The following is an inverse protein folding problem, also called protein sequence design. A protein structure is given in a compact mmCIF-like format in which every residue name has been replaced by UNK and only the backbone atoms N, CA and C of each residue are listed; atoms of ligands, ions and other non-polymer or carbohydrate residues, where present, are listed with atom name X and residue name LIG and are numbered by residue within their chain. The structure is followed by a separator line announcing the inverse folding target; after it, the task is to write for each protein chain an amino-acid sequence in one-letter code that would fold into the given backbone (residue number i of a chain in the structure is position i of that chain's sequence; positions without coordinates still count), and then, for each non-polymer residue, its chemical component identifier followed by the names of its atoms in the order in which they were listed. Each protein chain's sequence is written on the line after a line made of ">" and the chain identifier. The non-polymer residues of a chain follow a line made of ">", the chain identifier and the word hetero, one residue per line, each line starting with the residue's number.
data_IF_182032765142
#
_entry.id   IF_182032765142
#
_cell.length_a   1.000
_cell.length_b   1.000
_cell.length_c   1.000
_cell.angle_alpha   90.00
_cell.angle_beta   90.00
_cell.angle_gamma   90.00
#
_symmetry.space_group_name_H-M   'P 1'
#
loop_
_entity.id
_entity.type
_entity.pdbx_description
1 polymer ?
#
# COMPACT_ATOMS: atom_id res chain seq x y z
N UNK A 1 -2.56 -25.00 60.31
CA UNK A 1 -3.92 -24.05 60.40
C UNK A 1 -3.64 -22.93 60.77
N UNK A 2 -2.86 -22.18 61.90
CA UNK A 2 -3.16 -21.05 62.99
C UNK A 2 -2.13 -20.39 61.87
N UNK A 3 -0.82 -20.59 61.56
CA UNK A 3 0.03 -19.98 60.92
C UNK A 3 -0.95 -18.62 59.24
N UNK A 4 -1.74 -19.68 59.05
CA UNK A 4 -2.54 -19.34 57.50
C UNK A 4 -3.76 -18.57 58.38
N UNK A 5 -4.46 -18.41 59.03
CA UNK A 5 -5.20 -17.70 59.58
C UNK A 5 -4.77 -16.22 60.21
N UNK A 6 -3.54 -16.45 60.80
CA UNK A 6 -3.09 -14.92 61.27
C UNK A 6 -2.43 -14.28 60.37
N UNK A 7 -1.89 -14.98 58.71
CA UNK A 7 -1.26 -13.64 58.00
C UNK A 7 -2.00 -13.83 56.83
N UNK A 8 -3.70 -14.25 56.93
CA UNK A 8 -4.40 -14.49 56.04
C UNK A 8 -4.58 -13.02 55.01
N UNK A 9 -4.55 -11.71 56.09
CA UNK A 9 -4.77 -10.89 54.68
C UNK A 9 -3.66 -10.48 54.24
N UNK A 10 -2.49 -10.32 54.64
CA UNK A 10 -1.35 -10.50 54.25
C UNK A 10 -1.33 -11.55 53.13
N UNK A 11 -1.82 -12.54 53.06
CA UNK A 11 -1.66 -13.79 52.12
C UNK A 11 -2.36 -12.77 50.80
N UNK A 12 -3.84 -12.70 50.84
CA UNK A 12 -4.86 -12.47 50.23
C UNK A 12 -5.01 -10.76 49.26
N UNK A 13 -3.92 -9.74 50.29
CA UNK A 13 -3.24 -8.58 49.73
C UNK A 13 -2.06 -8.96 48.51
N UNK A 14 -1.31 -9.55 48.80
CA UNK A 14 -0.46 -10.51 47.72
C UNK A 14 -0.87 -11.34 46.87
N UNK A 15 -1.81 -12.65 47.15
CA UNK A 15 -2.89 -12.48 45.91
C UNK A 15 -3.50 -11.68 44.68
N UNK A 16 -3.99 -10.49 45.64
CA UNK A 16 -4.22 -9.82 44.45
C UNK A 16 -3.43 -8.48 43.79
N UNK A 17 -2.68 -8.25 44.70
CA UNK A 17 -1.51 -7.48 43.53
C UNK A 17 -0.92 -8.22 42.40
N UNK A 18 -0.81 -9.67 43.08
CA UNK A 18 -0.31 -10.80 41.61
C UNK A 18 -1.20 -10.73 40.33
N UNK A 19 -2.68 -11.16 41.12
CA UNK A 19 -3.45 -11.03 39.70
C UNK A 19 -3.62 -9.88 38.80
N UNK A 20 -3.67 -8.56 39.47
CA UNK A 20 -3.61 -7.17 38.82
C UNK A 20 -1.82 -7.52 37.99
N UNK A 21 -1.18 -7.54 38.73
CA UNK A 21 0.22 -7.57 37.51
C UNK A 21 -0.31 -8.34 36.56
N UNK A 22 -0.76 -9.68 36.76
CA UNK A 22 -0.92 -10.64 35.52
C UNK A 22 -1.88 -10.04 34.73
N UNK A 23 -2.76 -9.54 35.11
CA UNK A 23 -4.10 -9.07 34.15
C UNK A 23 -3.35 -7.89 33.35
N UNK A 24 -2.51 -7.02 33.74
CA UNK A 24 -1.74 -6.11 33.44
C UNK A 24 -1.14 -6.59 32.09
N UNK A 25 -0.31 -7.36 32.93
CA UNK A 25 0.95 -8.45 31.89
C UNK A 25 0.12 -8.86 30.33
N UNK A 26 -1.26 -9.70 30.34
CA UNK A 26 -2.23 -10.10 30.04
C UNK A 26 -2.30 -8.73 28.50
N UNK A 27 -2.68 -7.81 29.02
CA UNK A 27 -3.13 -6.66 28.64
C UNK A 27 -2.14 -5.91 27.61
N UNK A 28 -1.00 -6.30 28.46
CA UNK A 28 0.16 -6.01 26.82
C UNK A 28 0.60 -6.50 26.00
N UNK A 29 0.46 -8.01 26.67
CA UNK A 29 0.67 -9.25 25.64
C UNK A 29 -0.50 -9.14 24.51
N UNK A 30 -1.79 -8.37 24.53
CA UNK A 30 -2.44 -8.59 24.00
C UNK A 30 -2.36 -7.23 22.78
N UNK A 31 -2.13 -6.13 23.10
CA UNK A 31 -1.63 -5.25 22.08
C UNK A 31 -0.91 -5.63 21.27
N UNK A 32 0.83 -6.06 21.53
CA UNK A 32 2.10 -6.78 20.71
C UNK A 32 0.91 -7.64 19.90
N UNK A 33 0.26 -8.14 20.26
CA UNK A 33 -0.17 -9.41 19.35
C UNK A 33 -1.17 -8.97 18.25
N UNK A 34 -1.95 -7.95 18.45
CA UNK A 34 -2.86 -6.84 17.77
C UNK A 34 -2.12 -6.30 16.94
N UNK A 35 -0.72 -5.32 17.35
CA UNK A 35 0.01 -5.08 16.31
C UNK A 35 0.48 -5.73 15.35
N UNK A 36 1.15 -6.91 15.85
CA UNK A 36 1.94 -7.94 15.20
C UNK A 36 0.83 -8.01 13.97
N UNK A 37 0.14 -8.89 14.08
CA UNK A 37 -1.35 -9.19 13.11
C UNK A 37 -1.82 -7.81 12.53
N UNK A 38 -2.01 -6.61 12.83
CA UNK A 38 -2.41 -5.83 11.73
C UNK A 38 -1.31 -5.62 10.90
N UNK A 39 0.19 -5.90 11.78
CA UNK A 39 1.38 -5.43 10.67
C UNK A 39 1.23 -6.48 9.05
N UNK A 40 1.20 -7.86 9.56
CA UNK A 40 0.91 -9.13 9.01
C UNK A 40 -0.40 -8.52 7.87
N UNK A 41 -1.70 -8.40 8.37
CA UNK A 41 -2.50 -8.16 7.62
C UNK A 41 -2.57 -7.08 6.35
N UNK A 42 -2.01 -6.07 7.05
CA UNK A 42 -1.45 -5.12 5.96
C UNK A 42 -0.59 -5.33 4.89
N UNK A 43 0.17 -6.32 5.36
CA UNK A 43 1.51 -6.85 3.93
C UNK A 43 0.43 -7.53 2.92
N UNK A 44 -0.46 -8.69 3.48
CA UNK A 44 -1.00 -9.58 3.13
C UNK A 44 -2.08 -8.72 2.07
N UNK A 45 -2.68 -7.87 2.75
CA UNK A 45 -3.41 -7.11 1.91
C UNK A 45 -3.22 -6.65 0.34
N UNK A 46 -1.91 -5.86 0.74
CA UNK A 46 -0.83 -5.07 -0.22
C UNK A 46 -0.45 -5.95 -0.97
N UNK A 47 -0.38 -7.18 -1.51
CA UNK A 47 -0.09 -8.87 -2.32
C UNK A 47 -1.20 -8.59 -2.94
N UNK A 48 -2.80 -8.74 -2.05
CA UNK A 48 -3.93 -9.16 -3.00
C UNK A 48 -4.53 -8.25 -3.70
N UNK A 49 -3.92 -6.05 -3.13
CA UNK A 49 -4.23 -5.33 -4.25
C UNK A 49 -3.47 -5.48 -5.51
N UNK A 50 -2.23 -5.93 -5.34
CA UNK A 50 -1.37 -5.87 -6.35
C UNK A 50 -1.44 -6.76 -7.35
N UNK A 51 -2.20 -8.42 -6.76
CA UNK A 51 -2.47 -9.48 -7.76
C UNK A 51 -3.62 -9.08 -8.42
N UNK A 52 -4.35 -8.44 -7.93
CA UNK A 52 -5.53 -7.86 -8.62
C UNK A 52 -5.20 -6.81 -9.70
N UNK A 53 -4.72 -6.04 -9.45
CA UNK A 53 -4.05 -5.02 -11.01
C UNK A 53 -3.20 -6.62 -11.78
N UNK A 54 -2.25 -7.25 -10.88
CA UNK A 54 -1.79 -8.36 -12.53
C UNK A 54 -2.68 -8.93 -13.23
N UNK A 55 -4.09 -9.20 -12.08
CA UNK A 55 -4.90 -10.09 -13.08
C UNK A 55 -5.81 -9.02 -14.11
N UNK A 56 -5.85 -7.72 -13.63
CA UNK A 56 -6.26 -7.03 -14.17
C UNK A 56 -5.19 -6.63 -16.18
N UNK A 57 -4.26 -6.15 -15.66
CA UNK A 57 -2.90 -6.51 -16.63
C UNK A 57 -2.99 -7.63 -17.61
N UNK A 58 -2.80 -9.02 -16.98
CA UNK A 58 -2.88 -10.19 -17.82
C UNK A 58 -4.22 -10.49 -18.87
N UNK A 59 -5.13 -9.82 -18.22
CA UNK A 59 -6.14 -9.86 -18.57
C UNK A 59 -6.67 -8.62 -19.90
N UNK A 60 -5.83 -7.70 -19.90
CA UNK A 60 -5.72 -6.59 -20.85
C UNK A 60 -4.02 -6.16 -21.32
N UNK A 61 -3.72 -7.48 -21.81
CA UNK A 61 -2.06 -6.71 -22.14
C UNK A 61 -1.68 -5.69 -23.06
N UNK A 62 -2.89 -5.14 -23.91
CA UNK A 62 -3.01 -4.21 -24.76
C UNK A 62 -2.78 -2.74 -23.66
N UNK A 63 -3.06 -2.89 -22.54
CA UNK A 63 -3.19 -1.73 -21.88
C UNK A 63 -2.00 -1.94 -20.81
N UNK A 64 -1.43 -3.53 -20.86
CA UNK A 64 0.03 -3.36 -19.42
C UNK A 64 1.60 -3.06 -20.73
N UNK A 65 1.04 -3.01 -22.07
CA UNK A 65 2.31 -2.46 -23.16
C UNK A 65 1.37 -1.93 -23.92
N UNK A 66 1.52 -1.07 -23.58
CA UNK A 66 0.14 0.22 -24.83
C UNK A 66 1.06 0.96 -26.50
N UNK A 67 0.51 0.66 -27.07
CA UNK A 67 1.16 1.86 -27.81
C UNK A 67 0.18 2.48 -27.78
N UNK A 68 0.79 3.74 -27.22
CA UNK A 68 0.11 5.18 -26.64
C UNK A 68 -0.80 5.66 -27.20
N UNK A 69 0.36 5.89 -28.65
CA UNK A 69 0.01 6.99 -29.71
C UNK A 69 -1.60 6.37 -30.74
N UNK A 70 -1.51 5.03 -31.01
CA UNK A 70 -2.53 4.15 -31.33
C UNK A 70 -3.74 3.96 -30.49
N UNK A 71 -3.63 4.13 -28.89
CA UNK A 71 -4.48 3.67 -28.25
C UNK A 71 -5.37 5.06 -27.91
N UNK A 72 -4.16 6.26 -27.84
CA UNK A 72 -5.12 7.49 -27.86
C UNK A 72 -5.97 7.93 -28.73
N UNK A 73 -6.24 7.13 -30.09
CA UNK A 73 -7.34 7.74 -31.24
C UNK A 73 -7.69 6.41 -31.48
N UNK A 74 -8.34 5.52 -30.07
CA UNK A 74 -8.97 4.07 -30.61
C UNK A 74 -9.93 4.60 -29.40
N UNK A 75 -11.07 3.71 -29.73
CA UNK A 75 -12.69 3.97 -28.85
C UNK A 75 -12.07 3.48 -27.03
N UNK A 76 -11.09 2.74 -26.84
CA UNK A 76 -10.36 1.93 -26.03
C UNK A 76 -9.47 2.78 -24.37
N UNK A 77 -9.36 4.50 -25.41
CA UNK A 77 -8.35 5.16 -24.90
C UNK A 77 -9.01 5.57 -23.32
N UNK A 78 -10.13 5.46 -23.32
CA UNK A 78 -10.86 6.03 -21.54
C UNK A 78 -10.58 4.45 -20.86
N UNK A 79 -10.59 3.48 -21.33
CA UNK A 79 -10.57 2.31 -20.70
C UNK A 79 -9.09 1.91 -20.51
N UNK A 80 -8.02 2.47 -20.79
CA UNK A 80 -6.22 2.50 -20.60
C UNK A 80 -6.33 3.93 -19.77
N UNK A 81 -6.96 5.01 -20.00
CA UNK A 81 -6.46 5.87 -18.45
C UNK A 81 -7.08 5.15 -17.43
N UNK A 82 -8.32 4.48 -17.25
CA UNK A 82 -8.97 3.75 -16.14
C UNK A 82 -7.72 2.97 -15.94
N UNK A 83 -7.33 1.87 -16.56
CA UNK A 83 -6.64 1.15 -16.00
C UNK A 83 -5.07 1.79 -15.28
N UNK A 84 -4.70 2.53 -15.91
CA UNK A 84 -3.73 3.32 -15.73
C UNK A 84 -3.99 4.36 -14.40
N UNK A 85 -4.75 4.45 -13.94
CA UNK A 85 -5.52 4.95 -13.17
C UNK A 85 -5.77 4.07 -11.24
N UNK A 86 -6.04 2.57 -11.92
CA UNK A 86 -5.91 1.29 -11.18
C UNK A 86 -4.90 1.05 -10.74
N UNK A 87 -3.80 1.28 -11.75
CA UNK A 87 -2.09 0.96 -11.05
C UNK A 87 -2.00 2.82 -10.23
N UNK A 88 -2.10 3.83 -10.61
CA UNK A 88 -1.68 4.63 -9.29
C UNK A 88 -2.14 4.48 -8.07
N UNK A 89 -3.72 4.04 -7.71
CA UNK A 89 -4.12 3.81 -6.87
C UNK A 89 -3.87 2.94 -6.29
N UNK A 90 -3.42 1.13 -7.04
CA UNK A 90 -2.70 0.36 -5.95
C UNK A 90 -1.61 0.66 -5.56
N UNK A 91 -0.95 1.53 -6.42
CA UNK A 91 0.75 2.16 -5.88
C UNK A 91 0.60 3.21 -4.35
N UNK A 92 -0.90 3.66 -4.04
CA UNK A 92 -1.34 4.34 -3.14
C UNK A 92 -1.25 3.47 -1.84
N UNK A 93 -1.90 2.62 -2.02
CA UNK A 93 -2.50 1.47 -1.30
C UNK A 93 -0.56 0.70 -0.39
N UNK A 94 -0.41 0.49 -2.03
CA UNK A 94 0.87 -0.58 -1.86
C UNK A 94 2.36 0.43 -0.99
N UNK A 95 2.04 1.57 -1.20
CA UNK A 95 3.42 2.55 -0.80
C UNK A 95 2.97 2.97 0.59
N UNK A 96 1.52 2.76 0.70
CA UNK A 96 1.50 3.37 2.54
C UNK A 96 1.53 1.95 3.75
N UNK A 97 1.79 1.08 2.97
CA UNK A 97 2.45 -0.07 3.28
C UNK A 97 4.13 -0.46 3.62
N UNK A 98 4.26 -0.56 2.55
CA UNK A 98 6.03 -0.54 2.25
C UNK A 98 6.72 0.57 1.23
N UNK A 99 7.89 1.21 1.73
CA UNK A 99 8.09 1.12 0.40
C UNK A 99 9.28 0.70 -0.44
N UNK A 100 9.74 -0.29 -0.03
CA UNK A 100 9.92 -1.36 -1.16
C UNK A 100 9.92 -1.56 -2.08
N UNK A 101 7.86 -1.36 -2.16
CA UNK A 101 7.19 -1.69 -3.49
C UNK A 101 7.54 -0.78 -5.06
N UNK A 102 7.90 0.29 -4.23
CA UNK A 102 8.71 1.60 -5.50
C UNK A 102 9.37 1.25 -6.53
N UNK A 103 9.65 0.09 -5.97
CA UNK A 103 10.68 -0.32 -7.16
C UNK A 103 9.81 -0.84 -8.43
N UNK A 104 8.88 -1.79 -8.12
CA UNK A 104 8.23 -2.61 -8.64
C UNK A 104 6.62 -1.62 -9.66
N UNK A 105 6.74 -0.94 -8.89
CA UNK A 105 5.36 -0.12 -9.11
C UNK A 105 5.79 1.05 -10.20
N UNK A 106 7.48 1.45 -10.56
CA UNK A 106 8.21 2.08 -10.86
C UNK A 106 8.62 1.45 -12.37
N UNK A 107 8.52 0.27 -12.31
CA UNK A 107 8.82 -0.72 -13.81
C UNK A 107 7.11 -0.87 -13.98
N UNK A 108 6.23 -0.95 -13.68
CA UNK A 108 5.08 -1.28 -13.56
C UNK A 108 4.35 -0.25 -14.87
N UNK A 109 5.23 1.24 -13.64
CA UNK A 109 4.38 2.76 -14.55
C UNK A 109 5.44 2.71 -15.86
N UNK A 110 6.46 2.54 -16.06
CA UNK A 110 7.18 2.55 -17.06
C UNK A 110 6.82 2.45 -18.71
N UNK A 111 5.23 2.13 -18.76
CA UNK A 111 5.43 1.56 -20.19
C UNK A 111 4.05 2.86 -20.62
N UNK A 112 3.84 3.57 -19.41
CA UNK A 112 2.75 4.23 -19.52
C UNK A 112 3.57 5.87 -19.40
N UNK A 113 4.77 6.15 -19.28
CA UNK A 113 5.40 7.21 -19.05
C UNK A 113 4.64 8.35 -20.74
N UNK A 114 4.39 7.96 -21.42
CA UNK A 114 3.93 8.92 -22.38
C UNK A 114 2.07 9.37 -21.50
N UNK A 115 1.77 8.88 -21.16
CA UNK A 115 0.31 9.32 -20.18
C UNK A 115 0.52 10.27 -19.01
N UNK A 116 1.87 9.45 -18.66
CA UNK A 116 2.91 10.62 -17.40
C UNK A 116 2.77 12.47 -17.94
N UNK A 117 3.42 11.65 -19.15
CA UNK A 117 3.75 13.22 -19.48
C UNK A 117 2.46 14.08 -19.88
N UNK A 118 1.87 13.68 -20.57
CA UNK A 118 0.33 14.28 -21.12
C UNK A 118 -0.15 15.12 -19.42
N UNK A 119 -0.33 14.42 -18.16
CA UNK A 119 -1.08 14.68 -17.11
C UNK A 119 -1.05 15.82 -16.51
N UNK A 120 -1.62 16.69 -16.61
CA UNK A 120 -1.47 18.35 -15.66
C UNK A 120 -1.26 18.28 -14.04
N UNK A 121 -0.46 19.61 -13.58
CA UNK A 121 -0.37 19.43 -12.67
C UNK A 121 -1.23 19.09 -11.43
N UNK A 122 -3.15 18.96 -11.48
CA UNK A 122 -4.17 19.06 -11.01
C UNK A 122 -4.25 17.34 -11.14
N UNK A 123 -4.34 16.73 -11.76
CA UNK A 123 -4.15 14.98 -12.15
C UNK A 123 -3.34 14.78 -11.07
N UNK A 124 -1.63 15.34 -11.07
CA UNK A 124 -0.95 15.25 -10.25
C UNK A 124 -1.12 15.02 -8.71
N UNK A 125 -1.33 16.52 -8.34
CA UNK A 125 -1.82 16.96 -6.79
C UNK A 125 -2.95 15.89 -6.46
N UNK A 126 -3.56 15.33 -7.32
CA UNK A 126 -4.61 14.50 -6.94
C UNK A 126 -4.44 13.00 -5.91
N UNK A 127 -2.83 12.93 -6.19
CA UNK A 127 -2.62 11.54 -5.37
C UNK A 127 -2.26 11.73 -4.15
N UNK A 128 -1.50 10.70 -3.30
CA UNK A 128 -0.55 10.83 -2.21
C UNK A 128 0.86 10.88 -2.26
N UNK A 129 1.40 11.90 -1.30
CA UNK A 129 3.31 11.98 -2.11
C UNK A 129 3.64 11.23 -1.97
N UNK A 130 3.81 9.66 -2.01
CA UNK A 130 4.86 8.66 -2.54
C UNK A 130 4.26 8.56 -4.22
N UNK A 131 3.11 9.12 -4.62
CA UNK A 131 2.72 8.53 -5.87
C UNK A 131 3.25 9.65 -6.48
N UNK A 132 2.84 11.15 -5.74
CA UNK A 132 3.19 11.87 -6.77
C UNK A 132 4.86 12.03 -6.86
N UNK A 133 5.76 11.85 -5.75
CA UNK A 133 7.63 11.25 -5.86
C UNK A 133 7.84 10.68 -6.98
N UNK A 134 6.93 9.41 -7.06
CA UNK A 134 7.26 8.30 -8.08
C UNK A 134 6.47 9.25 -9.64
N UNK A 135 5.76 10.04 -10.04
CA UNK A 135 5.28 10.32 -11.11
C UNK A 135 6.10 11.34 -11.26
N UNK A 136 6.72 12.60 -10.34
CA UNK A 136 8.11 13.42 -10.71
C UNK A 136 9.26 12.53 -10.92
N UNK A 137 9.28 11.53 -10.45
CA UNK A 137 10.43 10.38 -10.82
C UNK A 137 10.45 9.87 -12.36
N UNK A 138 9.32 9.87 -12.79
CA UNK A 138 8.86 8.77 -14.17
C UNK A 138 9.02 10.77 -14.85
N UNK A 139 8.88 11.41 -14.58
CA UNK A 139 8.93 12.42 -15.69
C UNK A 139 10.14 13.31 -16.04
N UNK A 140 10.78 13.00 -14.67
CA UNK A 140 12.09 13.50 -14.91
C UNK A 140 13.19 12.50 -15.90
N UNK A 141 12.78 11.23 -15.78
CA UNK A 141 13.87 10.13 -16.49
C UNK A 141 12.88 10.34 -18.26
N UNK A 142 11.75 10.59 -18.09
CA UNK A 142 11.22 10.12 -19.55
C UNK A 142 10.57 11.45 -20.66
N UNK A 143 9.94 12.80 -19.99
CA UNK A 143 9.60 13.26 -20.09
C UNK A 143 10.43 14.54 -20.75
N UNK A 144 11.46 14.68 -21.17
CA UNK A 144 12.77 15.49 -21.59
C UNK A 144 12.44 15.56 -22.75
N UNK A 145 12.32 14.59 -23.73
CA UNK A 145 11.65 14.52 -25.03
C UNK A 145 10.53 13.87 -25.76
N UNK A 146 9.29 13.76 -25.66
CA UNK A 146 7.93 13.53 -26.10
C UNK A 146 8.09 13.11 -27.45
N UNK A 147 8.00 11.72 -28.13
CA UNK A 147 7.50 11.89 -29.13
C UNK A 147 6.63 12.00 -29.54
N UNK A 148 6.16 13.07 -30.33
CA UNK A 148 4.72 13.28 -30.38
C UNK A 148 4.37 12.19 -30.99
N UNK A 149 2.66 12.14 -31.23
CA UNK A 149 2.30 10.92 -31.53
C UNK A 149 1.87 11.40 -32.93
N UNK A 150 2.62 10.67 -34.10
CA UNK A 150 2.47 11.38 -35.32
C UNK A 150 0.98 10.94 -36.21
#
# INVERSE_FOLDING_TARGET
>A
MEFLNRNSGAIQALGAIMTVLLALGALIGVKVQIDAADRIQRGQSARDIYREFLNLSVANPKFSQPDFCALRKSADYGAYESYVNYLLYSAEQLLSVDEEWRSVLASDLEPHAALVCEMDDRDVASHTGPVQDLLAQTRTQKCVNPTPCQ
#
